data_IF_264456279755
#
_entry.id   IF_264456279755
#
_cell.length_a   1.000
_cell.length_b   1.000
_cell.length_c   1.000
_cell.angle_alpha   90.00
_cell.angle_beta   90.00
_cell.angle_gamma   90.00
#
_symmetry.space_group_name_H-M   'P 1'
#
loop_
_entity.id
_entity.type
_entity.pdbx_description
1 polymer ?
#
# COMPACT_ATOMS: atom_id res chain seq x y z
N UNK A 1 -7.06 40.18 7.71
CA UNK A 1 -8.56 39.96 7.80
C UNK A 1 -8.86 39.48 6.19
N UNK A 2 -8.31 38.93 5.77
CA UNK A 2 -8.15 38.05 4.06
C UNK A 2 -8.90 36.99 4.02
N UNK A 3 -10.22 37.73 3.06
CA UNK A 3 -10.96 36.57 3.34
C UNK A 3 -10.75 35.33 2.23
N UNK A 4 -10.60 34.24 2.06
CA UNK A 4 -9.83 33.18 1.37
C UNK A 4 -11.26 32.39 0.69
N UNK A 5 -11.89 32.58 -0.34
CA UNK A 5 -13.32 32.31 -1.25
C UNK A 5 -12.90 30.92 -2.09
N UNK A 6 -13.07 29.77 -1.15
CA UNK A 6 -12.84 28.64 -1.79
C UNK A 6 -14.03 28.76 -2.79
N UNK A 7 -13.34 27.95 -4.14
CA UNK A 7 -14.48 27.88 -5.71
C UNK A 7 -15.55 26.50 -5.08
N UNK A 8 -16.92 26.71 -5.82
CA UNK A 8 -17.77 25.91 -5.44
C UNK A 8 -17.56 24.63 -6.03
N UNK A 9 -17.96 23.87 -6.02
CA UNK A 9 -18.16 22.75 -6.71
C UNK A 9 -18.48 22.12 -7.94
N UNK A 10 -19.22 23.46 -8.46
CA UNK A 10 -19.42 23.21 -9.74
C UNK A 10 -18.09 24.02 -10.85
N UNK A 11 -17.35 24.22 -10.37
CA UNK A 11 -16.03 24.96 -10.73
C UNK A 11 -15.06 24.09 -10.67
N UNK A 12 -14.83 22.82 -9.63
CA UNK A 12 -14.18 21.64 -9.75
C UNK A 12 -14.30 20.71 -10.84
N UNK A 13 -15.39 20.95 -11.05
CA UNK A 13 -16.21 19.50 -12.36
C UNK A 13 -16.07 20.04 -13.46
N UNK A 14 -15.24 21.16 -13.86
CA UNK A 14 -14.75 21.78 -14.78
C UNK A 14 -13.45 22.14 -15.03
N UNK A 15 -12.47 21.79 -14.33
CA UNK A 15 -11.01 21.61 -14.68
C UNK A 15 -10.98 20.48 -14.70
N UNK A 16 -11.58 19.00 -14.34
CA UNK A 16 -11.46 17.72 -14.79
C UNK A 16 -11.48 17.33 -15.98
N UNK A 17 -12.76 17.94 -16.31
CA UNK A 17 -13.14 18.34 -18.46
C UNK A 17 -12.14 18.58 -18.82
N UNK A 18 -11.47 19.88 -18.73
CA UNK A 18 -10.61 20.34 -19.99
C UNK A 18 -8.96 19.64 -19.28
N UNK A 19 -8.79 18.79 -18.15
CA UNK A 19 -7.48 17.86 -18.40
C UNK A 19 -7.73 16.63 -19.19
N UNK A 20 -9.15 16.20 -19.00
CA UNK A 20 -9.24 14.91 -19.97
C UNK A 20 -9.36 15.41 -21.31
N UNK A 21 -9.72 16.29 -21.48
CA UNK A 21 -9.50 16.80 -23.14
C UNK A 21 -8.26 17.29 -24.33
N UNK A 22 -7.76 17.60 -22.55
CA UNK A 22 -6.24 18.00 -23.54
C UNK A 22 -5.29 16.95 -23.52
N UNK A 23 -5.18 15.53 -23.01
CA UNK A 23 -4.59 14.55 -22.95
C UNK A 23 -5.40 13.81 -24.20
N UNK A 24 -6.20 14.37 -25.02
CA UNK A 24 -6.46 13.38 -25.89
C UNK A 24 -6.09 13.94 -27.56
N UNK A 25 -5.05 14.83 -27.23
CA UNK A 25 -4.32 15.54 -28.34
C UNK A 25 -2.85 15.81 -28.85
N UNK A 26 -2.15 14.85 -28.15
CA UNK A 26 -0.76 14.55 -27.95
C UNK A 26 -0.58 12.83 -28.29
N UNK A 27 -0.35 12.61 -29.53
CA UNK A 27 0.08 11.14 -29.53
C UNK A 27 -0.62 10.65 -30.95
N UNK A 28 -0.17 11.88 -32.07
CA UNK A 28 0.17 11.07 -33.68
C UNK A 28 1.65 11.93 -34.12
N UNK A 29 2.85 11.32 -34.21
CA UNK A 29 3.85 11.38 -34.85
C UNK A 29 3.95 10.10 -35.50
N UNK A 30 3.47 10.69 -37.01
CA UNK A 30 3.32 10.31 -38.02
C UNK A 30 4.75 9.29 -38.63
N UNK A 31 5.32 8.23 -38.36
CA UNK A 31 6.32 7.79 -38.77
C UNK A 31 5.64 6.61 -40.25
N UNK A 32 6.10 7.47 -41.45
CA UNK A 32 6.16 6.72 -42.49
C UNK A 32 7.13 5.86 -43.07
N UNK A 33 6.94 4.91 -42.68
CA UNK A 33 8.01 3.32 -42.42
C UNK A 33 7.12 2.38 -41.76
N UNK A 34 6.86 1.23 -42.68
CA UNK A 34 6.29 -0.20 -42.70
C UNK A 34 5.25 -0.78 -42.02
N UNK A 35 4.05 -0.96 -42.61
CA UNK A 35 2.84 -2.27 -42.30
C UNK A 35 3.69 -3.40 -42.02
N UNK A 36 3.77 -4.20 -40.50
CA UNK A 36 3.48 -5.31 -40.34
C UNK A 36 3.17 -5.82 -38.90
N UNK A 37 2.54 -5.02 -38.25
CA UNK A 37 2.44 -5.53 -36.76
C UNK A 37 1.26 -6.08 -36.69
N UNK A 38 0.01 -5.68 -37.27
CA UNK A 38 -1.18 -5.65 -36.61
C UNK A 38 -1.89 -7.46 -36.75
N UNK A 39 -0.99 -7.72 -37.45
CA UNK A 39 -1.50 -9.12 -37.85
C UNK A 39 -1.15 -10.01 -36.33
N UNK A 40 -0.03 -9.87 -35.77
CA UNK A 40 0.76 -10.66 -34.62
C UNK A 40 -0.16 -10.60 -33.26
N UNK A 41 -1.07 -9.38 -33.19
CA UNK A 41 -1.42 -8.41 -32.35
C UNK A 41 -2.88 -9.13 -32.21
N UNK A 42 -3.43 -9.45 -33.52
CA UNK A 42 -4.42 -9.80 -33.65
C UNK A 42 -4.83 -11.70 -33.47
N UNK A 43 -3.77 -12.35 -33.81
CA UNK A 43 -3.37 -13.71 -33.73
C UNK A 43 -3.22 -13.93 -32.46
N UNK A 44 -2.50 -13.30 -31.43
CA UNK A 44 -2.70 -13.55 -29.77
C UNK A 44 -3.66 -13.35 -29.18
N UNK A 45 -4.81 -12.23 -29.46
CA UNK A 45 -5.95 -12.09 -29.29
C UNK A 45 -7.15 -13.17 -29.23
N UNK A 46 -6.89 -14.09 -30.65
CA UNK A 46 -7.73 -14.89 -30.85
C UNK A 46 -7.00 -16.52 -30.48
N UNK A 47 -6.34 -16.54 -29.45
CA UNK A 47 -5.41 -17.96 -28.87
C UNK A 47 -6.27 -17.91 -27.99
N UNK A 48 -6.13 -17.06 -26.73
CA UNK A 48 -6.73 -16.70 -25.50
C UNK A 48 -8.28 -16.44 -25.86
N UNK A 49 -9.08 -16.62 -26.66
CA UNK A 49 -10.26 -17.08 -27.15
C UNK A 49 -10.37 -18.39 -27.30
N UNK A 50 -9.89 -19.31 -27.10
CA UNK A 50 -9.96 -20.74 -27.82
C UNK A 50 -9.80 -21.50 -26.65
N UNK A 51 -9.84 -21.22 -24.80
CA UNK A 51 -9.48 -22.01 -24.10
C UNK A 51 -11.08 -22.21 -24.01
N UNK A 52 -11.02 -24.35 -24.08
CA UNK A 52 -12.78 -25.04 -24.34
C UNK A 52 -12.60 -24.49 -22.60
N UNK A 53 -14.55 -24.26 -22.71
CA UNK A 53 -14.85 -24.19 -21.17
C UNK A 53 -15.26 -25.30 -21.03
N UNK A 54 -14.61 -26.68 -21.45
CA UNK A 54 -15.07 -27.98 -20.92
C UNK A 54 -14.11 -28.67 -19.84
N UNK A 55 -13.04 -27.42 -19.49
CA UNK A 55 -11.94 -27.77 -18.75
C UNK A 55 -12.09 -26.95 -17.80
N UNK A 56 -13.27 -26.38 -17.44
CA UNK A 56 -13.17 -26.37 -15.82
C UNK A 56 -13.04 -27.61 -14.76
N UNK A 57 -12.25 -27.04 -13.97
CA UNK A 57 -12.01 -28.54 -12.73
C UNK A 57 -13.87 -28.07 -12.02
N UNK A 58 -14.15 -29.49 -11.75
CA UNK A 58 -15.22 -29.22 -10.89
C UNK A 58 -15.14 -27.70 -9.75
N UNK A 59 -16.06 -27.24 -9.51
CA UNK A 59 -16.40 -25.97 -8.36
C UNK A 59 -15.72 -26.78 -7.16
N UNK A 60 -14.84 -26.46 -6.81
CA UNK A 60 -14.41 -26.84 -5.06
C UNK A 60 -14.84 -25.35 -4.37
N UNK A 61 -15.53 -26.86 -3.69
CA UNK A 61 -16.53 -26.16 -2.81
C UNK A 61 -15.22 -25.61 -1.46
N UNK A 62 -15.15 -24.42 -1.70
CA UNK A 62 -14.15 -24.27 -0.39
C UNK A 62 -14.61 -24.32 0.60
N UNK A 63 -14.49 -24.88 1.62
CA UNK A 63 -14.82 -24.90 3.15
C UNK A 63 -15.21 -23.70 3.66
N UNK A 64 -16.41 -23.71 3.47
CA UNK A 64 -16.68 -21.84 4.08
C UNK A 64 -16.67 -21.83 5.57
N UNK A 65 -15.24 -22.02 6.37
CA UNK A 65 -15.78 -21.26 7.91
C UNK A 65 -16.10 -20.62 7.66
N UNK A 66 -17.21 -19.48 7.82
CA UNK A 66 -18.43 -18.79 7.58
C UNK A 66 -17.92 -17.96 8.81
N UNK A 67 -16.47 -17.86 9.82
CA UNK A 67 -16.51 -17.08 10.61
C UNK A 67 -15.01 -16.99 11.13
N UNK A 68 -14.41 -16.58 9.92
CA UNK A 68 -12.69 -16.10 10.67
C UNK A 68 -12.74 -15.03 11.79
N UNK A 69 -12.37 -15.73 12.99
CA UNK A 69 -12.82 -14.45 14.02
C UNK A 69 -12.36 -13.49 13.82
N UNK A 70 -13.04 -12.10 14.18
CA UNK A 70 -12.50 -10.98 13.85
C UNK A 70 -11.13 -10.72 14.53
N UNK A 71 -10.12 -10.53 13.72
CA UNK A 71 -8.95 -10.06 14.13
C UNK A 71 -8.47 -8.80 14.48
N UNK A 72 -7.77 -8.68 15.80
CA UNK A 72 -7.30 -6.70 15.87
C UNK A 72 -6.74 -6.82 14.46
N UNK A 73 -6.54 -5.59 13.62
CA UNK A 73 -5.26 -6.02 12.82
C UNK A 73 -4.02 -5.03 13.76
N UNK A 74 -2.94 -5.89 13.11
CA UNK A 74 -1.53 -5.47 13.83
C UNK A 74 -0.47 -4.69 14.03
N UNK A 75 -0.58 -3.90 14.06
CA UNK A 75 1.19 -2.94 13.75
C UNK A 75 1.91 -3.64 14.40
N UNK A 76 3.01 -3.79 13.31
CA UNK A 76 4.34 -3.91 14.28
C UNK A 76 5.53 -2.72 14.01
N UNK A 77 6.14 -2.16 15.18
CA UNK A 77 7.53 -1.44 15.32
C UNK A 77 8.45 -2.57 15.18
N UNK A 78 9.51 -2.58 14.49
CA UNK A 78 10.81 -3.05 14.66
C UNK A 78 11.49 -1.63 14.37
N UNK A 79 13.47 -1.53 14.72
CA UNK A 79 13.88 -0.96 14.02
C UNK A 79 14.65 -1.23 12.91
N UNK A 80 15.58 -0.71 11.90
CA UNK A 80 15.91 -0.55 10.78
C UNK A 80 17.12 -1.33 10.74
N UNK A 81 18.40 -0.97 12.16
CA UNK A 81 19.56 -1.25 12.22
C UNK A 81 19.60 -2.33 13.39
N UNK A 82 18.95 -3.00 13.69
CA UNK A 82 18.85 -4.48 14.82
C UNK A 82 18.95 -3.42 16.18
N UNK A 83 18.84 -1.88 16.21
CA UNK A 83 19.35 -1.42 17.46
C UNK A 83 18.50 -2.55 18.83
N UNK A 84 18.58 -1.93 20.03
CA UNK A 84 17.49 -2.20 21.16
C UNK A 84 16.45 -0.85 21.20
N UNK A 85 15.41 -1.41 21.22
CA UNK A 85 14.04 -0.31 20.93
C UNK A 85 14.58 0.69 22.48
N UNK A 86 14.44 1.84 21.69
CA UNK A 86 13.74 2.68 23.43
C UNK A 86 12.76 2.37 23.54
N UNK A 87 12.17 2.15 24.71
CA UNK A 87 10.57 2.30 25.05
C UNK A 87 9.75 3.72 24.96
N UNK A 88 11.00 4.45 25.15
CA UNK A 88 9.60 5.98 25.16
C UNK A 88 9.26 6.30 23.44
N UNK A 89 10.15 5.54 22.68
CA UNK A 89 9.34 5.68 21.26
C UNK A 89 8.55 4.88 20.90
N UNK A 90 8.28 3.16 21.33
CA UNK A 90 7.31 2.47 21.35
C UNK A 90 5.60 3.33 21.60
N UNK A 91 5.85 3.37 23.21
CA UNK A 91 4.85 4.35 24.01
C UNK A 91 4.23 5.86 23.06
N UNK A 92 5.53 6.41 22.80
CA UNK A 92 4.79 8.00 21.94
C UNK A 92 4.14 7.36 20.76
N UNK A 93 4.52 5.91 20.16
CA UNK A 93 3.72 5.59 18.47
C UNK A 93 2.86 5.56 19.11
N UNK A 94 2.79 3.89 19.93
CA UNK A 94 1.39 3.66 20.87
C UNK A 94 0.30 4.85 21.32
N UNK A 95 0.90 5.94 21.88
CA UNK A 95 -0.11 6.82 22.16
C UNK A 95 -0.76 7.98 21.51
N UNK A 96 0.39 8.30 19.90
CA UNK A 96 -0.38 8.55 18.93
C UNK A 96 -0.92 8.17 17.98
N UNK A 97 -0.82 6.93 17.70
CA UNK A 97 -1.68 5.97 17.58
C UNK A 97 -3.07 5.87 17.90
N UNK A 98 -3.23 5.75 19.30
CA UNK A 98 -4.68 5.61 19.91
C UNK A 98 -5.26 6.84 19.65
N UNK A 99 -4.86 7.76 19.91
CA UNK A 99 -5.18 9.25 19.71
C UNK A 99 -5.59 9.62 18.16
N UNK A 100 -4.87 9.19 17.41
CA UNK A 100 -4.88 9.90 16.00
C UNK A 100 -6.55 9.00 15.58
N UNK A 101 -6.46 7.89 15.85
CA UNK A 101 -7.45 6.48 15.34
C UNK A 101 -8.56 6.78 15.91
N UNK A 102 -8.64 7.30 17.65
CA UNK A 102 -10.33 7.29 18.23
C UNK A 102 -10.47 9.00 17.97
N UNK A 103 -10.09 9.63 17.10
CA UNK A 103 -10.36 10.80 16.88
C UNK A 103 -11.02 10.67 15.60
N UNK A 104 -10.33 9.52 14.51
CA UNK A 104 -10.91 9.62 13.32
C UNK A 104 -11.97 9.56 12.95
N UNK A 105 -12.98 10.37 12.00
CA UNK A 105 -14.08 9.64 11.54
C UNK A 105 -14.00 8.36 10.60
N UNK A 106 -13.34 7.57 9.92
CA UNK A 106 -12.71 6.62 8.98
C UNK A 106 -12.61 5.61 9.75
N UNK A 107 -12.18 5.82 11.06
CA UNK A 107 -11.72 4.73 11.69
C UNK A 107 -12.68 3.36 11.54
N UNK A 108 -13.74 3.41 11.83
CA UNK A 108 -15.34 2.40 11.19
C UNK A 108 -14.68 1.56 10.08
N UNK A 109 -14.06 1.90 8.84
CA UNK A 109 -13.56 1.17 8.28
C UNK A 109 -12.23 -0.03 8.06
N UNK A 110 -11.78 0.80 8.64
CA UNK A 110 -10.48 -0.16 8.89
C UNK A 110 -10.89 -1.32 9.81
N UNK A 111 -11.84 -0.97 10.73
CA UNK A 111 -11.97 -2.27 11.47
C UNK A 111 -13.45 -3.10 11.10
N UNK A 112 -14.29 -2.71 10.12
CA UNK A 112 -14.59 -3.27 9.16
C UNK A 112 -14.32 -4.54 8.05
N UNK A 113 -12.95 -4.00 7.57
CA UNK A 113 -12.01 -4.57 6.90
C UNK A 113 -11.12 -5.57 7.61
N UNK A 114 -10.99 -5.57 8.94
CA UNK A 114 -10.32 -6.45 9.25
C UNK A 114 -10.78 -7.34 10.34
N UNK A 115 -11.96 -6.82 10.78
CA UNK A 115 -12.94 -7.38 11.84
C UNK A 115 -12.89 -7.19 13.32
N UNK A 116 -11.46 -6.37 13.78
CA UNK A 116 -11.43 -5.69 15.28
C UNK A 116 -11.69 -4.13 15.05
N UNK A 117 -11.93 -3.85 16.82
CA UNK A 117 -12.21 -2.46 16.65
C UNK A 117 -10.96 -1.23 17.32
N UNK A 118 -9.87 -2.48 17.38
CA UNK A 118 -8.76 -1.46 17.80
C UNK A 118 -7.92 -2.06 17.29
N UNK A 119 -6.49 -1.27 17.14
CA UNK A 119 -5.66 -1.51 16.56
C UNK A 119 -4.26 -2.31 17.58
N UNK A 120 -3.86 -3.71 17.70
CA UNK A 120 -3.19 -4.15 18.44
C UNK A 120 -1.85 -3.29 17.87
N UNK A 121 -0.66 -3.46 18.67
CA UNK A 121 0.57 -2.70 18.63
C UNK A 121 1.51 -4.17 19.33
N UNK A 122 1.88 -4.42 17.99
CA UNK A 122 3.44 -5.48 18.77
C UNK A 122 5.17 -4.41 18.75
N UNK A 123 6.08 -5.22 19.25
CA UNK A 123 7.27 -5.00 18.88
C UNK A 123 7.78 -6.68 18.25
N UNK A 124 8.86 -6.60 17.48
CA UNK A 124 9.65 -7.24 16.93
C UNK A 124 8.99 -7.90 15.85
N UNK A 125 9.38 -7.62 14.54
CA UNK A 125 8.40 -7.28 13.35
C UNK A 125 8.71 -8.84 12.56
N UNK A 126 7.87 -9.38 12.10
CA UNK A 126 8.12 -10.81 11.63
C UNK A 126 8.60 -10.53 10.20
N UNK A 127 8.98 -9.79 10.03
CA UNK A 127 9.50 -9.22 8.52
C UNK A 127 10.71 -8.39 8.91
N UNK A 128 11.94 -8.50 8.55
CA UNK A 128 12.92 -7.31 7.91
C UNK A 128 12.08 -6.09 7.31
N UNK A 129 13.14 -5.28 7.29
CA UNK A 129 13.10 -4.08 6.69
C UNK A 129 12.89 -4.23 4.99
N UNK A 130 12.24 -4.12 4.33
CA UNK A 130 12.37 -3.81 2.84
C UNK A 130 13.40 -3.26 2.46
N UNK A 131 14.12 -2.00 2.82
CA UNK A 131 14.99 -1.22 2.37
C UNK A 131 16.52 -2.25 2.61
N UNK A 132 16.64 -2.59 2.98
CA UNK A 132 17.63 -3.46 3.50
C UNK A 132 17.66 -4.68 2.60
N UNK A 133 16.95 -4.50 1.78
CA UNK A 133 17.00 -5.75 0.75
C UNK A 133 17.60 -5.92 -0.32
N UNK A 134 18.55 -6.59 -0.81
CA UNK A 134 19.69 -6.54 -1.64
C UNK A 134 18.81 -6.45 -3.36
N UNK A 135 17.03 -6.63 -3.20
CA UNK A 135 16.46 -6.21 -4.03
C UNK A 135 16.05 -4.87 -3.84
N UNK A 136 16.27 -4.01 -2.87
CA UNK A 136 15.79 -2.66 -3.02
C UNK A 136 16.19 -1.46 -3.60
N UNK A 137 15.33 -0.79 -5.06
CA UNK A 137 15.81 -0.21 -5.94
C UNK A 137 15.37 1.13 -5.81
N UNK A 138 14.80 2.05 -4.42
CA UNK A 138 14.48 2.61 -4.33
C UNK A 138 12.65 2.86 -4.35
N UNK A 139 12.11 4.21 -3.58
CA UNK A 139 10.81 4.36 -3.27
C UNK A 139 9.81 4.59 -4.46
N UNK A 140 10.34 3.85 -5.73
CA UNK A 140 9.59 4.63 -6.98
C UNK A 140 8.33 3.72 -6.69
N UNK A 141 6.96 4.56 -6.70
CA UNK A 141 5.76 3.58 -6.70
C UNK A 141 5.42 3.30 -7.59
N UNK A 142 5.67 1.85 -7.23
CA UNK A 142 5.30 0.82 -8.41
C UNK A 142 6.31 -0.01 -8.59
N UNK A 143 7.46 0.30 -8.70
CA UNK A 143 8.89 -0.80 -9.15
C UNK A 143 10.16 -1.18 -8.11
N UNK A 144 9.80 -0.38 -6.48
CA UNK A 144 10.44 -1.43 -5.86
C UNK A 144 10.22 -3.07 -5.79
N UNK A 145 11.04 -3.87 -5.36
CA UNK A 145 10.76 -5.53 -5.58
C UNK A 145 10.40 -5.73 -3.94
N UNK A 146 9.16 -5.16 -3.35
CA UNK A 146 8.80 -5.60 -2.23
C UNK A 146 8.48 -7.00 -2.02
N UNK A 147 8.34 -7.54 -1.43
CA UNK A 147 8.51 -9.52 -1.34
C UNK A 147 6.94 -9.73 -2.52
N UNK A 148 7.75 -9.73 -3.35
CA UNK A 148 6.59 -10.44 -4.29
C UNK A 148 5.72 -11.94 -3.48
N UNK A 149 5.11 -12.45 -3.12
CA UNK A 149 3.82 -13.36 -3.04
C UNK A 149 3.21 -13.63 -4.02
N UNK A 150 3.61 -14.61 -4.75
CA UNK A 150 2.62 -15.41 -5.81
C UNK A 150 2.13 -16.30 -4.69
N UNK A 151 0.91 -15.72 -4.49
CA UNK A 151 -0.10 -16.66 -4.33
C UNK A 151 -1.12 -17.70 -5.41
N UNK A 152 -1.45 -18.58 -4.90
CA UNK A 152 -2.03 -20.06 -5.49
C UNK A 152 -3.58 -19.26 -6.23
N UNK A 153 -3.78 -19.67 -7.22
CA UNK A 153 -5.12 -18.62 -7.85
C UNK A 153 -6.17 -19.42 -7.17
N UNK A 154 -6.12 -19.94 -6.24
CA UNK A 154 -7.44 -21.05 -4.78
C UNK A 154 -7.35 -19.86 -3.48
N UNK A 155 -6.39 -19.44 -3.30
CA UNK A 155 -6.07 -18.78 -1.92
C UNK A 155 -7.18 -16.71 -1.97
N UNK A 156 -8.05 -17.00 -1.32
CA UNK A 156 -8.54 -15.46 -1.43
C UNK A 156 -7.60 -14.64 -0.54
N UNK A 157 -7.61 -13.26 -0.87
CA UNK A 157 -6.45 -12.06 -0.27
C UNK A 157 -7.56 -12.29 0.56
N UNK A 158 -8.41 -11.91 1.12
CA UNK A 158 -8.19 -11.90 2.39
C UNK A 158 -8.03 -12.69 3.42
N UNK A 159 -8.54 -14.27 3.36
CA UNK A 159 -7.62 -15.63 3.74
C UNK A 159 -6.31 -15.44 3.77
N UNK A 160 -5.56 -14.86 2.96
CA UNK A 160 -4.13 -14.42 3.07
C UNK A 160 -3.88 -13.26 4.02
N UNK A 161 -5.00 -12.07 3.99
CA UNK A 161 -4.50 -11.11 4.76
C UNK A 161 -4.90 -11.39 6.39
N UNK A 162 -5.82 -12.33 6.83
CA UNK A 162 -5.56 -12.42 8.05
C UNK A 162 -5.20 -13.82 8.72
N UNK A 163 -4.64 -14.39 7.85
CA UNK A 163 -3.11 -15.30 8.57
C UNK A 163 -1.69 -14.32 8.70
N UNK A 164 -1.85 -13.26 8.20
CA UNK A 164 -0.65 -12.53 8.58
C UNK A 164 -0.62 -12.03 9.92
N UNK A 165 0.58 -12.33 11.00
CA UNK A 165 0.89 -11.62 12.50
C UNK A 165 1.60 -9.69 12.20
N UNK A 166 1.23 -9.75 10.85
CA UNK A 166 1.24 -7.92 10.92
C UNK A 166 0.80 -7.10 9.92
N UNK A 167 0.18 -6.43 9.92
CA UNK A 167 -1.09 -5.53 8.48
C UNK A 167 0.52 -4.36 8.07
N UNK A 168 0.79 -3.70 9.16
CA UNK A 168 1.14 -2.26 8.96
C UNK A 168 2.77 -2.88 9.98
N UNK A 169 3.54 -1.96 9.34
CA UNK A 169 4.73 -1.92 9.70
C UNK A 169 5.70 -0.71 9.95
N UNK A 170 6.08 -0.31 10.82
CA UNK A 170 7.05 1.09 11.21
C UNK A 170 8.29 0.81 11.81
N UNK A 171 8.98 1.20 10.78
CA UNK A 171 10.80 0.90 11.17
C UNK A 171 11.15 2.36 11.90
N UNK A 172 11.74 2.00 12.89
CA UNK A 172 12.74 3.88 12.91
C UNK A 172 13.88 3.42 12.60
N UNK A 173 14.52 4.26 12.50
CA UNK A 173 16.07 4.12 11.59
C UNK A 173 16.87 5.86 11.64
N UNK A 174 18.21 5.34 11.95
CA UNK A 174 18.75 6.71 11.82
C UNK A 174 18.69 7.36 10.30
N UNK A 175 18.89 8.69 10.47
CA UNK A 175 18.61 9.77 9.69
C UNK A 175 19.36 9.79 8.10
N UNK A 176 20.65 9.15 8.35
CA UNK A 176 21.71 9.40 7.31
C UNK A 176 21.08 8.07 6.44
N UNK A 177 20.91 6.47 7.17
CA UNK A 177 20.34 5.52 6.33
C UNK A 177 19.11 6.20 5.50
N UNK A 178 17.94 6.58 6.26
CA UNK A 178 16.44 6.81 5.89
C UNK A 178 16.62 7.80 4.43
N UNK A 179 17.56 8.90 4.69
CA UNK A 179 17.85 9.85 3.81
C UNK A 179 18.62 9.04 2.46
N UNK A 180 19.33 7.99 2.72
CA UNK A 180 20.01 7.14 1.74
C UNK A 180 18.52 6.70 0.99
N UNK A 181 18.42 6.29 1.33
CA UNK A 181 16.77 5.24 0.61
C UNK A 181 15.82 6.07 0.49
N UNK A 182 15.82 7.03 1.32
CA UNK A 182 14.44 8.00 0.30
C UNK A 182 14.72 9.62 0.06
N UNK A 183 16.00 9.94 0.13
CA UNK A 183 16.21 11.60 0.07
C UNK A 183 14.96 12.26 0.73
N UNK A 184 14.37 13.57 0.48
CA UNK A 184 13.88 14.03 1.08
C UNK A 184 12.31 13.74 1.22
N UNK A 185 12.08 12.66 0.63
CA UNK A 185 10.56 12.00 0.40
C UNK A 185 10.04 11.90 1.91
N UNK A 186 8.59 12.49 1.89
CA UNK A 186 7.98 12.39 3.08
C UNK A 186 6.45 12.35 2.65
N UNK A 187 5.54 11.56 3.45
CA UNK A 187 5.93 10.40 4.57
C UNK A 187 6.88 9.08 3.44
N UNK A 188 7.76 8.48 4.70
CA UNK A 188 8.35 7.66 3.98
C UNK A 188 7.71 5.90 4.10
N UNK A 189 6.93 5.82 3.06
CA UNK A 189 6.05 4.66 2.72
C UNK A 189 6.69 3.95 1.24
N UNK A 190 6.74 2.55 1.76
CA UNK A 190 6.38 1.51 0.78
C UNK A 190 5.32 0.36 0.94
N UNK A 191 5.60 -0.59 0.06
CA UNK A 191 4.68 -1.89 0.20
C UNK A 191 6.10 -2.69 0.87
N UNK A 192 5.56 -3.05 2.33
CA UNK A 192 6.40 -4.48 2.81
C UNK A 192 6.28 -5.86 1.28
N UNK A 193 5.00 -5.65 1.29
CA UNK A 193 4.63 -7.05 0.45
C UNK A 193 3.50 -6.56 -0.53
N UNK A 194 3.76 -7.30 -1.66
CA UNK A 194 2.44 -7.27 -2.66
C UNK A 194 2.48 -8.53 -3.02
N UNK A 195 1.22 -8.54 -3.70
CA UNK A 195 0.54 -9.28 -4.13
C UNK A 195 0.30 -9.50 -6.20
N UNK A 196 0.53 -10.23 -6.66
CA UNK A 196 0.27 -10.05 -8.12
C UNK A 196 -0.54 -10.91 -8.44
N UNK A 197 -1.20 -10.72 -9.74
CA UNK A 197 -2.15 -11.76 -10.15
C UNK A 197 -1.92 -11.16 -11.63
N UNK A 198 -1.50 -11.87 -12.67
CA UNK A 198 -0.93 -11.91 -13.77
C UNK A 198 0.04 -10.50 -13.94
N UNK A 199 0.05 -9.75 -14.39
CA UNK A 199 0.78 -7.90 -14.58
C UNK A 199 0.16 -6.62 -14.02
N UNK A 200 -0.96 -7.15 -12.30
CA UNK A 200 -1.56 -6.37 -11.64
C UNK A 200 -0.97 -6.89 -10.42
N UNK A 201 -0.16 -6.05 -9.54
CA UNK A 201 -0.12 -6.14 -8.59
C UNK A 201 -0.57 -5.18 -7.65
N UNK A 202 -0.74 -6.00 -6.33
CA UNK A 202 -1.44 -4.94 -4.79
C UNK A 202 -0.99 -5.14 -3.73
N UNK A 203 -0.45 -3.94 -3.31
CA UNK A 203 -0.13 -3.90 -1.95
C UNK A 203 -0.94 -4.53 -0.77
N UNK A 204 -0.08 -5.68 -0.53
CA UNK A 204 -0.89 -6.25 0.65
C UNK A 204 -0.50 -5.65 2.32
N UNK A 205 0.25 -4.94 2.57
CA UNK A 205 1.25 -4.89 4.12
C UNK A 205 1.73 -3.39 3.41
N UNK A 206 1.70 -2.43 4.49
CA UNK A 206 2.72 -1.20 4.04
C UNK A 206 3.24 -1.34 5.40
N UNK A 207 4.74 -0.73 5.30
CA UNK A 207 6.12 0.51 5.95
C UNK A 207 5.91 1.20 5.94
N UNK A 208 6.15 2.02 6.92
CA UNK A 208 6.32 3.29 7.03
C UNK A 208 8.05 3.56 7.96
N UNK A 209 8.73 4.55 7.23
CA UNK A 209 9.97 4.64 8.08
C UNK A 209 9.89 5.88 8.86
N UNK A 210 10.67 6.14 10.01
CA UNK A 210 10.51 7.11 10.72
C UNK A 210 11.96 7.37 11.19
N UNK A 211 12.46 9.00 11.44
CA UNK A 211 13.46 9.23 12.25
C UNK A 211 13.25 9.52 13.72
N UNK A 212 14.39 9.77 14.62
CA UNK A 212 13.58 9.91 16.01
C UNK A 212 12.86 11.71 15.89
N UNK A 213 13.38 12.11 14.94
CA UNK A 213 13.27 13.62 14.33
C UNK A 213 11.19 13.86 14.17
N UNK A 214 11.16 12.94 13.09
CA UNK A 214 9.76 12.66 12.90
C UNK A 214 8.78 12.06 14.34
N UNK A 215 9.55 11.18 14.79
CA UNK A 215 8.83 10.94 16.48
C UNK A 215 8.53 12.22 17.17
N UNK A 216 9.70 12.60 17.21
CA UNK A 216 9.35 14.03 18.28
C UNK A 216 8.16 15.05 17.97
N UNK A 217 8.02 14.66 16.98
CA UNK A 217 7.26 15.84 16.09
C UNK A 217 5.95 14.92 15.81
N UNK A 218 4.99 15.55 16.90
CA UNK A 218 3.49 14.60 16.93
C UNK A 218 2.68 15.33 15.80
N UNK A 219 2.51 15.86 15.22
CA UNK A 219 1.67 16.62 14.18
C UNK A 219 2.42 15.41 12.56
N UNK A 220 4.18 15.87 12.69
CA UNK A 220 4.15 15.13 11.26
C UNK A 220 4.38 13.31 11.64
N UNK A 221 4.36 12.78 12.71
CA UNK A 221 4.23 11.68 13.22
C UNK A 221 2.42 11.29 13.16
N UNK A 222 1.41 11.75 13.29
CA UNK A 222 0.26 11.56 13.67
C UNK A 222 0.45 11.71 11.98
N UNK A 223 0.34 12.67 11.17
CA UNK A 223 0.20 12.25 9.73
C UNK A 223 0.89 11.22 8.91
N UNK A 224 1.94 10.91 9.44
CA UNK A 224 2.37 9.80 8.75
C UNK A 224 1.82 8.27 8.99
N UNK A 225 1.61 8.14 10.75
CA UNK A 225 0.61 7.12 11.24
C UNK A 225 -0.71 6.88 10.28
N UNK A 226 -1.87 8.27 10.13
CA UNK A 226 -2.66 8.37 8.96
C UNK A 226 -2.95 8.21 7.79
N UNK A 227 -1.42 7.88 6.83
CA UNK A 227 -0.56 7.90 5.91
C UNK A 227 -0.68 6.18 5.86
N UNK A 228 0.00 5.89 6.66
CA UNK A 228 0.36 3.83 6.61
C UNK A 228 -1.03 3.59 6.71
N UNK A 229 -2.12 4.08 7.76
CA UNK A 229 -3.39 3.45 7.36
C UNK A 229 -4.31 3.65 5.95
N UNK A 230 -4.15 4.56 5.81
CA UNK A 230 -4.84 4.38 4.42
C UNK A 230 -5.96 5.79 4.97
N UNK A 231 -6.01 6.72 5.93
CA UNK A 231 -6.80 7.62 6.58
C UNK A 231 -6.25 8.88 5.96
N UNK A 232 -5.35 9.03 5.10
CA UNK A 232 -4.96 10.70 5.15
C UNK A 232 -6.17 11.04 4.20
N UNK A 233 -7.48 11.95 5.05
CA UNK A 233 -8.77 12.86 4.49
C UNK A 233 -9.22 13.87 5.58
#
# INVERSE_FOLDING_TARGET
MGNTILPDNKTRLFIILIIFTLLAACGQTTDPTGANTSAATQEALAEYTAIPTDILPAETTVPTDNNPTAQNPVMCIDTVDDQPFNPNVVETIETTIREAIQNHPNFTFISERYGGNTLEVIQECPSTPTILSDEWTGPEVGSGAPHIVNVEPDVSIDDWLHKRSAQYFIFVGPEDVLQQAFGDFFPRRTPQEMLCMGHQCAEVTSAIYLTSADIADSERLQSSLLNVLGLEY
#
